data_IF_337896308248
#
_entry.id   IF_337896308248
#
_cell.length_a   1.000
_cell.length_b   1.000
_cell.length_c   1.000
_cell.angle_alpha   90.00
_cell.angle_beta   90.00
_cell.angle_gamma   90.00
#
_symmetry.space_group_name_H-M   'P 1'
#
loop_
_entity.id
_entity.type
_entity.pdbx_description
1 polymer ?
#
# COMPACT_ATOMS: atom_id res chain seq x y z
N UNK A 1 27.33 -17.69 52.94
CA UNK A 1 28.06 -17.21 51.37
C UNK A 1 29.70 -17.72 51.50
N UNK A 2 30.46 -18.20 50.48
CA UNK A 2 31.27 -17.97 50.67
C UNK A 2 32.10 -17.53 49.24
N UNK A 3 32.45 -16.03 49.77
CA UNK A 3 32.74 -14.68 49.11
C UNK A 3 33.44 -15.65 47.73
N UNK A 4 33.26 -15.72 46.40
CA UNK A 4 34.00 -15.81 45.62
C UNK A 4 32.88 -16.34 44.42
N UNK A 5 31.58 -16.56 44.57
CA UNK A 5 30.75 -16.66 42.92
C UNK A 5 29.78 -15.96 42.82
N UNK A 6 29.92 -15.37 41.34
CA UNK A 6 29.24 -14.14 40.63
C UNK A 6 27.72 -14.62 41.04
N UNK A 7 27.29 -13.35 41.58
CA UNK A 7 25.64 -13.55 41.67
C UNK A 7 25.28 -12.64 39.97
N UNK A 8 24.91 -13.54 39.37
CA UNK A 8 24.27 -12.86 37.82
C UNK A 8 22.98 -13.26 38.13
N UNK A 9 22.25 -11.52 37.84
CA UNK A 9 20.98 -10.82 38.24
C UNK A 9 20.71 -10.48 36.49
N UNK A 10 19.75 -11.07 35.87
CA UNK A 10 19.14 -11.01 34.75
C UNK A 10 17.83 -10.16 35.29
N UNK A 11 17.41 -9.50 34.46
CA UNK A 11 16.08 -8.40 34.67
C UNK A 11 15.59 -8.97 33.06
N UNK A 12 14.34 -9.24 33.54
CA UNK A 12 13.20 -9.29 32.04
C UNK A 12 12.49 -8.73 32.46
N UNK A 13 12.63 -7.53 31.34
CA UNK A 13 11.46 -6.58 31.48
C UNK A 13 10.58 -6.42 30.13
N UNK A 14 9.30 -6.86 30.22
CA UNK A 14 8.20 -7.16 29.30
C UNK A 14 7.92 -5.92 28.86
N UNK A 15 7.69 -5.27 27.76
CA UNK A 15 7.33 -4.16 27.75
C UNK A 15 6.00 -3.94 26.73
N UNK A 16 5.14 -3.94 27.22
CA UNK A 16 3.61 -3.89 26.52
C UNK A 16 3.38 -3.53 24.90
N UNK A 17 4.59 -3.15 24.55
CA UNK A 17 4.40 -3.25 22.91
C UNK A 17 5.87 -2.86 22.76
N UNK A 18 6.46 -4.14 22.61
CA UNK A 18 7.77 -4.56 21.65
C UNK A 18 7.81 -4.84 19.94
N UNK A 19 8.23 -3.29 19.88
CA UNK A 19 8.39 -3.87 18.05
C UNK A 19 9.62 -4.18 17.76
N UNK A 20 9.79 -5.62 16.89
CA UNK A 20 11.09 -5.88 16.37
C UNK A 20 11.63 -4.96 15.93
N UNK A 21 12.74 -4.14 16.05
CA UNK A 21 13.21 -3.56 15.45
C UNK A 21 14.19 -4.11 14.24
N UNK A 22 14.24 -3.98 12.90
CA UNK A 22 15.11 -4.50 11.94
C UNK A 22 16.00 -2.91 11.59
N UNK A 23 17.51 -3.21 11.63
CA UNK A 23 18.03 -1.75 10.83
C UNK A 23 19.02 -2.60 9.52
N UNK A 24 18.78 -1.59 8.48
CA UNK A 24 19.60 -2.12 7.41
C UNK A 24 20.38 -1.16 7.27
N UNK A 25 21.52 -1.34 6.88
CA UNK A 25 22.70 0.07 6.38
C UNK A 25 23.03 -0.85 5.00
N UNK A 26 23.20 0.36 4.21
CA UNK A 26 23.78 -0.17 2.86
C UNK A 26 24.66 0.70 2.03
N UNK A 27 25.66 0.67 1.61
CA UNK A 27 26.55 1.51 0.66
C UNK A 27 26.77 0.80 -0.14
N UNK A 28 26.99 1.88 -1.42
CA UNK A 28 27.40 0.97 -2.80
C UNK A 28 28.17 2.51 -3.23
N UNK A 29 28.93 1.77 -3.80
CA UNK A 29 30.58 2.85 -4.44
C UNK A 29 30.86 2.24 -5.52
N UNK A 30 30.60 3.11 -6.80
CA UNK A 30 30.41 2.71 -8.63
C UNK A 30 31.77 3.96 -8.27
N UNK A 31 32.57 3.54 -9.40
CA UNK A 31 33.89 3.82 -9.61
C UNK A 31 33.97 3.83 -10.62
N UNK A 32 34.27 4.86 -11.54
CA UNK A 32 34.43 4.98 -13.36
C UNK A 32 35.52 4.88 -12.98
N UNK A 33 36.24 3.83 -13.95
CA UNK A 33 37.80 3.93 -14.32
C UNK A 33 38.18 4.68 -15.61
N UNK A 34 37.19 4.63 -16.96
CA UNK A 34 36.99 5.64 -17.51
C UNK A 34 35.69 5.28 -18.51
N UNK A 35 35.52 5.72 -19.48
CA UNK A 35 33.95 6.34 -20.36
C UNK A 35 33.57 4.86 -21.01
N UNK A 36 34.38 4.15 -20.79
CA UNK A 36 34.05 2.24 -21.07
C UNK A 36 34.42 1.42 -19.71
N UNK A 37 34.39 1.54 -18.59
CA UNK A 37 34.59 0.89 -17.60
C UNK A 37 34.27 1.78 -16.38
N UNK A 38 33.35 0.69 -15.53
CA UNK A 38 33.46 0.98 -14.01
C UNK A 38 33.42 -0.13 -13.55
N UNK A 39 34.04 -0.28 -12.23
CA UNK A 39 33.68 -1.46 -10.84
C UNK A 39 33.19 -0.43 -9.77
N UNK A 40 32.10 -1.24 -8.99
CA UNK A 40 31.28 -1.17 -7.67
C UNK A 40 31.41 -2.35 -6.86
N UNK A 41 31.02 -1.58 -5.72
CA UNK A 41 31.39 -2.08 -4.46
C UNK A 41 30.40 -2.13 -3.62
N UNK A 42 29.38 -3.07 -3.09
CA UNK A 42 28.52 -2.57 -2.11
C UNK A 42 28.70 -3.86 -0.98
N UNK A 43 28.13 -2.81 0.40
CA UNK A 43 28.26 -3.60 1.25
C UNK A 43 26.73 -3.48 2.18
N UNK A 44 26.19 -4.19 2.39
CA UNK A 44 25.09 -4.28 3.32
C UNK A 44 24.86 -4.87 4.55
N UNK A 45 24.30 -4.35 5.13
CA UNK A 45 24.27 -5.06 7.11
C UNK A 45 22.80 -5.11 7.21
N UNK A 46 22.42 -6.23 7.47
CA UNK A 46 20.79 -6.27 8.18
C UNK A 46 21.12 -6.52 9.55
N UNK A 47 20.21 -6.27 10.37
CA UNK A 47 20.58 -6.40 12.12
C UNK A 47 19.31 -6.29 12.74
N UNK A 48 18.79 -7.41 13.43
CA UNK A 48 17.65 -7.44 13.71
C UNK A 48 17.87 -7.15 15.50
N UNK A 49 17.31 -6.57 16.47
CA UNK A 49 17.15 -6.60 17.85
C UNK A 49 16.03 -7.33 18.28
N UNK A 50 16.94 -8.33 19.47
CA UNK A 50 16.03 -9.30 19.95
C UNK A 50 14.46 -8.51 20.88
N UNK A 51 13.81 -8.81 20.53
CA UNK A 51 12.79 -8.64 22.01
C UNK A 51 12.76 -8.93 23.50
N UNK A 52 13.49 -10.34 23.45
CA UNK A 52 13.70 -10.63 24.81
C UNK A 52 15.10 -11.13 24.62
N UNK A 53 16.27 -11.75 25.98
CA UNK A 53 17.01 -12.15 25.97
C UNK A 53 17.05 -13.81 25.66
N UNK A 54 15.91 -14.12 26.17
CA UNK A 54 15.18 -15.75 25.69
C UNK A 54 14.59 -15.51 24.24
N UNK A 55 15.64 -16.28 22.98
CA UNK A 55 14.18 -16.07 22.29
C UNK A 55 13.95 -17.35 22.09
N UNK A 56 12.58 -18.10 21.26
CA UNK A 56 12.21 -19.03 20.94
C UNK A 56 12.62 -19.96 19.82
N UNK A 57 12.74 -20.77 19.75
CA UNK A 57 13.51 -21.44 17.82
C UNK A 57 12.44 -20.98 17.20
N UNK A 58 13.50 -20.46 16.32
CA UNK A 58 12.73 -19.70 15.30
C UNK A 58 12.67 -18.73 14.80
N UNK A 59 12.96 -17.82 15.74
CA UNK A 59 12.75 -16.25 15.72
C UNK A 59 13.92 -15.76 16.32
N UNK A 60 15.37 -16.09 16.43
CA UNK A 60 15.99 -15.88 16.75
C UNK A 60 16.85 -14.49 15.51
N UNK A 61 17.27 -13.53 16.19
CA UNK A 61 17.10 -12.49 15.27
C UNK A 61 18.47 -12.36 14.77
N UNK A 62 18.56 -12.02 13.45
CA UNK A 62 19.94 -12.04 12.07
C UNK A 62 20.72 -10.71 12.64
N UNK A 63 21.83 -11.16 11.75
CA UNK A 63 23.14 -10.15 11.71
C UNK A 63 23.73 -10.35 10.72
N UNK A 64 23.20 -10.47 9.61
CA UNK A 64 23.84 -10.92 8.56
C UNK A 64 24.78 -9.56 7.51
N UNK A 65 25.73 -9.66 6.81
CA UNK A 65 26.27 -8.92 5.99
C UNK A 65 26.56 -9.62 4.40
N UNK A 66 26.22 -8.72 3.53
CA UNK A 66 26.36 -9.01 1.87
C UNK A 66 27.45 -8.16 2.08
N UNK A 67 28.18 -8.66 1.02
CA UNK A 67 29.41 -7.88 0.48
C UNK A 67 29.33 -8.13 -1.26
N UNK A 68 28.84 -6.82 -2.15
CA UNK A 68 28.85 -7.43 -3.84
C UNK A 68 30.46 -6.70 -4.12
N UNK A 69 30.55 -6.94 -5.25
CA UNK A 69 31.42 -6.53 -5.92
C UNK A 69 30.58 -6.67 -7.86
N UNK A 70 30.67 -5.40 -8.46
CA UNK A 70 30.16 -5.69 -9.55
C UNK A 70 30.89 -4.87 -10.52
N UNK A 71 31.11 -5.03 -11.94
CA UNK A 71 31.61 -3.83 -12.86
C UNK A 71 31.48 -4.18 -14.14
N UNK A 72 31.77 -3.39 -14.85
CA UNK A 72 31.53 -3.15 -16.46
C UNK A 72 32.43 -2.94 -17.52
N UNK A 73 33.08 -3.45 -18.84
CA UNK A 73 33.40 -2.81 -19.87
C UNK A 73 32.99 -2.74 -21.12
N UNK A 74 33.17 -1.70 -21.68
CA UNK A 74 32.71 -1.92 -23.32
C UNK A 74 34.05 -1.37 -23.43
N UNK A 75 34.17 -2.24 -25.19
CA UNK A 75 35.58 -2.10 -25.61
C UNK A 75 35.42 -1.96 -27.25
N UNK A 76 35.92 -0.99 -28.14
CA UNK A 76 35.50 -1.40 -29.31
C UNK A 76 36.59 -2.35 -30.00
N UNK A 77 36.50 -3.65 -30.69
CA UNK A 77 37.15 -4.42 -31.22
C UNK A 77 37.62 -4.30 -32.99
N UNK A 78 38.52 -3.55 -33.49
CA UNK A 78 38.29 -3.92 -35.21
C UNK A 78 38.71 -4.97 -35.52
N UNK A 79 39.53 -6.12 -34.72
CA UNK A 79 40.07 -7.32 -35.11
C UNK A 79 38.68 -8.11 -35.34
N UNK A 80 37.41 -7.93 -34.25
CA UNK A 80 36.12 -8.39 -34.64
C UNK A 80 35.61 -8.54 -36.12
N UNK A 81 35.48 -6.44 -36.31
CA UNK A 81 35.13 -6.03 -37.79
C UNK A 81 35.59 -6.51 -38.82
N UNK A 82 37.10 -6.69 -38.68
CA UNK A 82 37.48 -7.17 -40.09
C UNK A 82 37.55 -9.07 -39.86
N UNK A 83 37.25 -9.74 -39.25
CA UNK A 83 36.68 -10.93 -39.17
C UNK A 83 35.30 -11.25 -39.58
N UNK A 84 34.27 -10.31 -39.12
CA UNK A 84 32.91 -10.59 -39.82
C UNK A 84 32.70 -9.79 -41.38
N UNK A 85 33.71 -8.73 -41.97
CA UNK A 85 33.98 -8.81 -43.37
C UNK A 85 34.91 -9.81 -43.98
N UNK A 86 35.56 -10.41 -43.41
CA UNK A 86 35.93 -12.04 -44.43
C UNK A 86 34.95 -12.74 -44.42
N UNK A 87 33.44 -12.34 -44.13
CA UNK A 87 32.47 -13.73 -44.35
C UNK A 87 32.11 -13.41 -45.83
N UNK A 88 32.05 -13.77 -46.97
CA UNK A 88 31.37 -13.51 -48.45
C UNK A 88 29.97 -13.16 -47.93
N UNK A 89 29.76 -11.87 -48.72
CA UNK A 89 28.48 -11.12 -48.20
C UNK A 89 28.14 -10.51 -47.50
N UNK A 90 29.16 -9.99 -46.37
CA UNK A 90 28.84 -9.10 -45.35
C UNK A 90 30.03 -7.78 -45.77
N UNK A 91 29.21 -7.05 -46.25
CA UNK A 91 30.34 -5.55 -45.64
C UNK A 91 30.05 -4.89 -44.46
N UNK A 92 30.80 -4.76 -43.45
CA UNK A 92 30.35 -3.76 -42.52
C UNK A 92 31.14 -2.78 -42.26
N UNK A 93 30.64 -1.55 -42.57
CA UNK A 93 31.05 -0.49 -41.95
C UNK A 93 30.58 0.16 -40.53
N UNK A 94 30.41 -1.04 -39.46
CA UNK A 94 30.06 -0.21 -37.96
C UNK A 94 30.82 -0.98 -37.39
N UNK A 95 31.46 -0.50 -36.38
CA UNK A 95 33.02 -1.31 -35.49
C UNK A 95 32.15 -2.11 -33.96
N UNK A 96 32.75 -3.34 -34.63
CA UNK A 96 32.40 -4.58 -33.56
C UNK A 96 32.63 -3.45 -31.85
N UNK A 97 31.76 -4.11 -30.90
CA UNK A 97 32.11 -3.86 -30.05
C UNK A 97 31.88 -4.85 -28.94
N UNK A 98 32.90 -4.82 -27.99
CA UNK A 98 32.64 -6.23 -27.16
C UNK A 98 31.81 -5.32 -25.64
N UNK A 99 30.86 -5.80 -25.18
CA UNK A 99 30.45 -5.86 -23.50
C UNK A 99 30.51 -6.70 -22.87
N UNK A 100 31.45 -6.40 -21.87
CA UNK A 100 31.28 -7.57 -20.07
C UNK A 100 30.43 -6.86 -19.67
N UNK A 101 29.76 -7.25 -18.49
CA UNK A 101 29.35 -6.76 -17.25
C UNK A 101 29.13 -8.32 -16.03
N UNK A 102 29.61 -8.01 -15.32
CA UNK A 102 29.51 -9.41 -14.28
C UNK A 102 29.73 -8.89 -12.59
N UNK A 103 28.82 -9.65 -11.82
CA UNK A 103 28.82 -9.72 -10.06
C UNK A 103 29.11 -10.47 -9.62
N UNK A 104 29.72 -10.57 -8.56
CA UNK A 104 30.06 -11.18 -7.53
C UNK A 104 29.45 -10.95 -5.81
N UNK A 105 28.73 -11.77 -5.52
CA UNK A 105 28.09 -11.53 -4.15
C UNK A 105 28.58 -12.45 -2.97
N UNK A 106 28.64 -12.23 -1.87
CA UNK A 106 29.45 -12.83 -0.74
C UNK A 106 28.22 -12.81 0.69
N UNK A 107 27.26 -13.75 0.89
CA UNK A 107 26.76 -13.41 2.49
C UNK A 107 27.81 -13.85 3.81
N UNK A 108 27.78 -13.07 4.40
CA UNK A 108 28.05 -13.30 5.51
C UNK A 108 27.31 -13.64 6.81
N UNK A 109 27.04 -14.66 7.04
CA UNK A 109 25.63 -15.03 8.12
C UNK A 109 26.32 -14.50 9.55
N UNK A 110 25.64 -13.98 10.67
CA UNK A 110 25.99 -13.82 11.97
C UNK A 110 24.56 -14.06 12.49
N UNK A 111 24.72 -13.51 13.96
CA UNK A 111 23.58 -13.36 14.95
C UNK A 111 24.15 -12.26 15.75
N UNK A 112 22.66 -11.84 16.43
CA UNK A 112 22.79 -10.61 17.36
C UNK A 112 23.52 -11.13 19.18
N UNK A 113 24.53 -10.40 19.32
CA UNK A 113 25.46 -10.72 20.25
C UNK A 113 24.74 -10.15 21.53
N UNK A 114 23.45 -10.23 21.58
CA UNK A 114 22.39 -9.74 22.86
C UNK A 114 22.35 -11.27 23.05
N UNK A 115 21.99 -12.27 22.38
CA UNK A 115 21.58 -12.86 22.70
C UNK A 115 22.13 -14.23 22.90
N UNK A 116 23.98 -14.34 22.77
CA UNK A 116 25.46 -15.07 22.98
C UNK A 116 25.16 -15.37 24.68
N UNK A 117 24.31 -15.62 25.21
CA UNK A 117 24.23 -16.10 26.38
C UNK A 117 25.86 -16.94 27.13
N UNK A 118 26.22 -18.03 26.13
CA UNK A 118 26.66 -18.95 26.33
C UNK A 118 28.24 -19.09 25.77
N UNK A 119 28.43 -17.71 24.87
CA UNK A 119 29.37 -17.39 24.05
C UNK A 119 29.88 -19.02 22.52
N UNK A 120 28.85 -19.52 22.57
CA UNK A 120 28.53 -20.89 21.57
C UNK A 120 28.29 -19.98 20.39
N UNK A 121 29.29 -19.60 19.34
CA UNK A 121 29.01 -19.38 17.99
C UNK A 121 27.82 -19.72 17.32
N UNK A 122 26.47 -18.70 17.48
CA UNK A 122 25.31 -19.53 17.15
C UNK A 122 25.57 -18.43 15.57
N UNK A 123 25.23 -19.30 14.36
CA UNK A 123 24.92 -18.31 13.10
C UNK A 123 23.37 -18.99 12.78
N UNK A 124 22.54 -17.56 12.65
CA UNK A 124 21.46 -17.63 11.58
C UNK A 124 21.64 -17.80 9.87
N UNK A 125 21.38 -19.03 9.38
CA UNK A 125 21.70 -18.73 7.90
C UNK A 125 20.76 -18.31 6.74
N UNK A 126 19.54 -17.85 7.68
CA UNK A 126 18.47 -17.19 6.74
C UNK A 126 19.33 -15.55 6.21
N UNK A 127 19.24 -16.11 5.01
CA UNK A 127 18.79 -14.65 4.25
C UNK A 127 17.65 -14.13 4.04
N UNK A 128 17.41 -13.21 4.74
CA UNK A 128 16.01 -12.63 4.59
C UNK A 128 16.39 -10.65 4.56
N UNK A 129 17.69 -10.75 3.16
CA UNK A 129 17.49 -8.87 2.93
C UNK A 129 16.61 -8.89 2.33
N UNK A 130 15.02 -9.71 1.06
CA UNK A 130 14.55 -9.54 1.12
C UNK A 130 13.10 -9.49 1.48
N UNK A 131 12.83 -9.91 2.77
CA UNK A 131 12.42 -9.97 3.87
C UNK A 131 12.78 -8.34 4.69
N UNK A 132 13.64 -8.04 4.21
CA UNK A 132 14.32 -6.18 5.05
C UNK A 132 13.70 -5.26 4.08
N UNK A 133 13.12 -5.14 3.17
CA UNK A 133 12.06 -4.76 2.47
C UNK A 133 11.39 -3.89 3.22
N UNK A 134 11.53 -1.94 2.48
CA UNK A 134 10.48 -1.67 3.29
C UNK A 134 9.39 -1.75 2.83
N UNK A 135 7.79 -2.76 3.26
CA UNK A 135 7.15 -2.74 2.73
C UNK A 135 6.14 -1.39 3.50
N UNK A 136 5.19 -1.12 2.27
CA UNK A 136 4.67 0.32 2.04
C UNK A 136 3.10 -0.39 2.74
N UNK A 137 3.07 -0.22 4.22
CA UNK A 137 1.47 -0.37 4.63
C UNK A 137 0.65 0.58 4.55
N UNK A 138 -0.77 -0.12 3.91
CA UNK A 138 -1.74 0.54 2.77
C UNK A 138 -2.76 0.38 4.13
N UNK A 139 -2.48 0.05 5.31
CA UNK A 139 -3.85 -0.18 5.85
C UNK A 139 -4.04 1.20 6.83
N UNK A 140 -3.30 2.10 7.22
CA UNK A 140 -3.39 3.49 7.13
C UNK A 140 -4.52 4.17 7.06
N UNK A 141 -5.69 4.47 7.31
CA UNK A 141 -6.78 5.13 7.09
C UNK A 141 -6.83 6.32 6.89
N UNK A 142 -5.81 7.22 7.50
CA UNK A 142 -6.16 8.87 7.09
C UNK A 142 -5.57 9.25 5.98
N UNK A 143 -4.74 7.99 5.41
CA UNK A 143 -4.06 8.14 4.11
C UNK A 143 -4.66 8.04 2.74
N UNK A 144 -5.97 7.26 2.97
CA UNK A 144 -6.89 7.00 1.87
C UNK A 144 -7.57 8.42 1.72
N UNK A 145 -7.88 8.81 0.65
CA UNK A 145 -9.10 9.71 0.26
C UNK A 145 -9.70 9.43 -0.99
N UNK A 146 -10.54 9.84 -1.36
CA UNK A 146 -11.57 9.75 -2.47
C UNK A 146 -11.13 9.87 -3.63
N UNK A 147 -11.11 8.53 -4.66
CA UNK A 147 -10.77 8.49 -6.12
C UNK A 147 -11.74 9.39 -6.82
N UNK A 148 -10.57 9.84 -7.68
CA UNK A 148 -11.39 10.42 -9.12
C UNK A 148 -11.60 9.00 -9.77
N UNK A 149 -12.32 9.56 -11.16
CA UNK A 149 -12.75 8.75 -12.41
C UNK A 149 -11.50 8.46 -12.88
N UNK A 150 -11.23 6.96 -12.89
CA UNK A 150 -10.38 5.93 -13.81
C UNK A 150 -9.78 6.65 -14.97
N UNK A 151 -8.71 7.16 -15.47
CA UNK A 151 -8.52 7.16 -16.69
C UNK A 151 -7.84 6.14 -17.61
N UNK A 152 -7.94 6.40 -18.70
CA UNK A 152 -7.39 5.44 -19.55
C UNK A 152 -8.00 4.04 -20.00
N UNK A 153 -9.55 4.27 -19.15
CA UNK A 153 -9.87 2.77 -19.70
C UNK A 153 -11.95 3.11 -19.46
N UNK A 154 -12.11 3.67 -21.14
CA UNK A 154 -12.84 4.37 -21.76
C UNK A 154 -14.29 3.15 -21.69
N UNK A 155 -13.89 1.54 -21.73
CA UNK A 155 -15.06 0.50 -21.64
C UNK A 155 -15.62 0.79 -19.97
N UNK A 156 -15.01 1.01 -19.32
CA UNK A 156 -14.85 0.87 -17.75
C UNK A 156 -15.58 1.94 -16.75
N UNK A 157 -14.89 3.11 -17.39
CA UNK A 157 -15.48 4.48 -16.78
C UNK A 157 -15.38 5.29 -17.88
N UNK A 158 -16.35 5.00 -19.13
CA UNK A 158 -16.93 6.20 -20.16
C UNK A 158 -16.57 8.17 -19.97
N UNK A 159 -17.24 8.13 -18.51
CA UNK A 159 -17.71 9.03 -18.38
C UNK A 159 -15.96 9.89 -17.54
N UNK A 160 -14.96 9.27 -17.75
CA UNK A 160 -13.46 9.51 -17.48
C UNK A 160 -13.42 10.52 -18.57
N UNK A 161 -13.95 10.70 -19.74
CA UNK A 161 -13.25 11.80 -20.92
C UNK A 161 -13.69 12.74 -20.97
N UNK A 162 -15.01 13.13 -19.71
CA UNK A 162 -15.25 14.57 -19.45
C UNK A 162 -14.51 15.19 -18.56
N UNK A 163 -14.92 16.70 -18.95
CA UNK A 163 -14.13 18.19 -18.07
C UNK A 163 -15.04 19.12 -18.13
N UNK A 164 -15.20 19.40 -16.68
CA UNK A 164 -16.22 20.55 -16.24
C UNK A 164 -17.87 19.88 -16.53
N UNK A 165 -18.20 18.93 -16.59
CA UNK A 165 -19.46 18.45 -16.99
C UNK A 165 -19.61 17.11 -15.72
N UNK A 166 -21.06 17.60 -15.03
CA UNK A 166 -21.78 17.22 -13.98
C UNK A 166 -21.80 16.07 -14.05
N UNK A 167 -21.92 15.37 -15.11
CA UNK A 167 -22.00 13.81 -15.53
C UNK A 167 -20.43 12.57 -15.16
N UNK A 168 -19.50 13.41 -14.98
CA UNK A 168 -18.44 12.79 -14.77
C UNK A 168 -18.45 12.27 -13.39
N UNK A 169 -19.08 12.49 -11.99
CA UNK A 169 -19.49 12.13 -11.33
C UNK A 169 -20.72 10.72 -10.97
N UNK A 170 -21.47 10.93 -12.02
CA UNK A 170 -22.85 10.10 -11.92
C UNK A 170 -22.75 8.63 -11.47
N UNK A 171 -21.85 8.02 -11.95
CA UNK A 171 -21.47 6.39 -11.56
C UNK A 171 -21.05 5.79 -10.29
N UNK A 172 -20.50 7.38 -9.72
CA UNK A 172 -20.05 6.80 -7.87
C UNK A 172 -20.99 6.78 -7.50
N UNK A 173 -20.77 5.55 -6.96
CA UNK A 173 -21.87 5.21 -5.90
C UNK A 173 -20.71 5.02 -4.52
N UNK A 174 -21.49 4.68 -3.02
CA UNK A 174 -21.51 5.03 -1.90
C UNK A 174 -20.29 4.00 -1.88
N UNK A 175 -19.37 4.92 -1.20
CA UNK A 175 -17.81 4.18 -0.37
C UNK A 175 -17.44 4.64 0.60
N UNK A 176 -17.43 3.54 1.75
CA UNK A 176 -16.75 4.19 3.24
C UNK A 176 -15.47 2.75 3.51
N UNK A 177 -14.88 3.73 4.36
CA UNK A 177 -13.51 2.79 3.67
C UNK A 177 -13.68 3.18 5.90
N UNK A 178 -13.03 2.52 6.89
CA UNK A 178 -13.23 2.25 7.91
C UNK A 178 -12.41 1.33 9.16
N UNK A 179 -11.79 1.55 10.03
CA UNK A 179 -10.94 0.72 11.29
C UNK A 179 -12.15 0.70 12.60
N UNK A 180 -13.07 -0.96 12.40
CA UNK A 180 -13.99 -0.87 13.66
C UNK A 180 -12.79 -1.16 15.20
N UNK A 181 -13.51 -0.26 15.86
CA UNK A 181 -12.98 0.12 17.41
C UNK A 181 -12.74 -1.41 17.69
N UNK A 182 -11.60 -2.06 18.28
CA UNK A 182 -11.51 -3.00 19.49
C UNK A 182 -12.67 -3.17 20.50
N UNK A 183 -13.01 -1.78 20.79
CA UNK A 183 -14.29 -2.01 21.62
C UNK A 183 -15.32 -2.86 20.90
N UNK A 184 -16.28 -2.57 19.93
CA UNK A 184 -17.21 -2.67 19.34
C UNK A 184 -17.01 -4.42 19.74
N UNK A 185 -16.05 -5.08 19.23
CA UNK A 185 -15.67 -6.51 19.20
C UNK A 185 -15.59 -7.34 21.26
N UNK A 186 -15.26 -6.21 22.00
CA UNK A 186 -15.41 -6.60 23.05
C UNK A 186 -16.96 -7.00 23.77
N UNK A 187 -16.60 -8.77 24.40
CA UNK A 187 -18.24 -8.75 24.90
C UNK A 187 -18.38 -8.98 26.66
N UNK A 188 -16.86 -8.30 26.86
CA UNK A 188 -17.21 -7.74 28.91
C UNK A 188 -17.15 -7.07 29.01
N UNK A 189 -16.72 -5.69 27.96
CA UNK A 189 -16.29 -3.96 28.19
C UNK A 189 -17.78 -3.72 28.82
N UNK A 190 -18.24 -2.82 29.78
CA UNK A 190 -19.14 -2.25 29.99
C UNK A 190 -18.89 -1.01 29.56
N UNK A 191 -18.36 -0.51 28.27
CA UNK A 191 -18.62 0.49 27.05
C UNK A 191 -18.93 -0.02 25.91
N UNK A 192 -18.90 -1.39 25.63
CA UNK A 192 -19.29 -1.76 24.82
C UNK A 192 -20.59 -1.63 24.35
N UNK A 193 -21.56 -0.55 23.58
CA UNK A 193 -23.25 -0.93 23.53
C UNK A 193 -23.83 -2.02 23.83
N UNK A 194 -24.72 -1.87 24.34
CA UNK A 194 -25.81 -3.00 24.77
C UNK A 194 -26.59 -3.95 23.93
N UNK A 195 -26.47 -2.98 22.59
CA UNK A 195 -27.73 -3.77 21.38
C UNK A 195 -26.31 -4.18 20.53
N UNK A 196 -24.93 -4.01 20.89
CA UNK A 196 -24.29 -4.52 19.88
C UNK A 196 -23.85 -5.98 20.85
N UNK A 197 -23.62 -5.92 22.14
CA UNK A 197 -22.78 -7.07 22.77
C UNK A 197 -23.52 -8.09 23.51
N UNK A 198 -22.58 -9.06 22.44
CA UNK A 198 -23.02 -10.59 22.87
C UNK A 198 -24.65 -10.92 21.46
N UNK A 199 -24.17 -9.78 20.81
CA UNK A 199 -25.49 -9.95 19.74
C UNK A 199 -24.54 -10.69 18.48
N UNK A 200 -25.58 -10.71 17.47
CA UNK A 200 -25.15 -11.84 15.93
C UNK A 200 -24.34 -10.53 15.24
N UNK A 201 -24.52 -8.90 15.69
CA UNK A 201 -23.24 -8.23 15.00
C UNK A 201 -21.84 -8.58 15.27
N UNK A 202 -21.79 -9.10 16.94
CA UNK A 202 -20.28 -9.37 16.57
C UNK A 202 -19.57 -10.98 15.96
N UNK A 203 -21.02 -11.58 15.59
CA UNK A 203 -20.45 -12.92 15.58
C UNK A 203 -20.29 -13.07 14.08
N UNK A 204 -20.99 -11.64 13.15
CA UNK A 204 -21.42 -11.46 11.89
C UNK A 204 -19.58 -11.70 10.92
N UNK A 205 -19.49 -12.78 9.97
CA UNK A 205 -17.92 -12.91 9.31
C UNK A 205 -17.54 -11.48 8.91
N UNK A 206 -18.29 -10.63 8.20
CA UNK A 206 -17.72 -9.50 7.65
C UNK A 206 -17.72 -8.56 8.87
N UNK A 207 -17.78 -8.35 10.25
CA UNK A 207 -17.43 -7.48 11.11
C UNK A 207 -16.83 -8.51 11.85
N UNK A 208 -16.54 -9.45 12.08
CA UNK A 208 -15.91 -10.17 13.00
C UNK A 208 -14.44 -9.55 13.21
N UNK A 209 -14.14 -9.79 14.64
CA UNK A 209 -12.44 -9.71 14.77
C UNK A 209 -11.68 -11.08 14.57
N UNK A 210 -10.44 -10.52 13.48
CA UNK A 210 -9.77 -12.01 12.45
C UNK A 210 -8.11 -12.30 13.86
N UNK A 211 -8.30 -13.25 13.33
CA UNK A 211 -7.08 -13.80 14.73
C UNK A 211 -6.02 -13.88 14.04
N UNK A 212 -5.06 -13.53 14.51
CA UNK A 212 -3.38 -13.92 13.84
C UNK A 212 -3.13 -14.79 13.96
N UNK A 213 -3.43 -16.19 14.37
CA UNK A 213 -3.51 -17.96 13.97
C UNK A 213 -4.54 -18.01 13.23
N UNK A 214 -5.72 -17.44 12.41
CA UNK A 214 -6.32 -18.07 11.37
C UNK A 214 -5.44 -17.61 10.28
N UNK A 215 -4.75 -16.69 9.98
CA UNK A 215 -4.41 -15.75 8.97
C UNK A 215 -3.13 -16.85 8.96
N UNK A 216 -2.18 -16.75 10.43
CA UNK A 216 -0.45 -17.23 10.28
C UNK A 216 -0.66 -18.59 11.17
N UNK A 217 -1.32 -19.42 10.67
CA UNK A 217 -1.51 -20.52 11.58
C UNK A 217 0.21 -21.51 12.06
N UNK A 218 1.17 -21.00 11.80
CA UNK A 218 2.38 -20.83 11.82
C UNK A 218 2.73 -19.78 12.52
N UNK A 219 2.45 -19.10 13.16
CA UNK A 219 3.00 -18.11 14.09
C UNK A 219 3.02 -18.64 15.21
N UNK A 220 3.29 -18.06 16.04
CA UNK A 220 3.73 -17.92 17.58
C UNK A 220 3.85 -16.65 18.06
N UNK A 221 2.76 -16.56 18.98
CA UNK A 221 2.68 -15.01 19.46
C UNK A 221 3.41 -15.24 20.81
N UNK A 222 4.45 -13.72 20.94
CA UNK A 222 5.10 -13.57 21.86
C UNK A 222 3.73 -13.38 23.50
N UNK A 223 4.21 -13.54 24.64
CA UNK A 223 4.06 -12.97 25.81
C UNK A 223 3.00 -11.87 25.80
N UNK A 224 2.03 -10.89 25.35
CA UNK A 224 2.06 -9.87 25.39
C UNK A 224 1.83 -9.39 24.20
N UNK A 225 1.94 -10.07 23.18
CA UNK A 225 1.24 -9.78 21.47
C UNK A 225 0.08 -9.39 21.37
N UNK A 226 -0.15 -8.83 20.31
CA UNK A 226 -2.03 -8.35 20.27
C UNK A 226 -2.43 -9.91 19.55
N UNK A 227 -3.63 -10.55 19.86
CA UNK A 227 -3.84 -12.03 19.11
C UNK A 227 -5.03 -11.54 17.98
N UNK A 228 -5.32 -10.52 17.45
CA UNK A 228 -5.52 -9.92 16.49
C UNK A 228 -5.24 -9.29 15.50
N UNK A 229 -5.35 -8.94 14.31
CA UNK A 229 -5.05 -8.69 13.29
C UNK A 229 -5.83 -7.28 12.87
N UNK A 230 -5.70 -5.82 12.99
CA UNK A 230 -5.76 -4.76 12.48
C UNK A 230 -6.76 -5.23 11.06
N UNK A 231 -7.97 -5.10 10.66
CA UNK A 231 -8.47 -4.91 9.62
C UNK A 231 -9.12 -3.35 9.21
N UNK A 232 -8.46 -3.55 7.43
CA UNK A 232 -9.20 -2.21 6.81
C UNK A 232 -10.24 -2.45 6.54
N UNK A 233 -11.20 -1.78 6.74
CA UNK A 233 -12.67 -2.12 6.28
C UNK A 233 -13.21 -1.43 5.28
N UNK A 234 -13.88 -2.15 4.11
CA UNK A 234 -14.42 -1.14 3.70
C UNK A 234 -15.53 -1.23 2.67
N UNK A 235 -16.98 -0.78 2.95
CA UNK A 235 -18.43 -0.91 2.43
C UNK A 235 -18.71 -0.13 1.38
N UNK A 236 -19.06 -0.87 0.64
CA UNK A 236 -19.40 -0.76 -1.24
C UNK A 236 -20.76 -0.66 -0.90
N UNK A 237 -21.58 0.11 -1.78
CA UNK A 237 -22.86 0.50 -1.75
C UNK A 237 -23.83 0.95 -3.46
N UNK A 238 -23.49 -0.28 -4.39
CA UNK A 238 -24.05 0.47 -5.45
C UNK A 238 -25.12 0.90 -6.00
N UNK A 239 -26.13 0.65 -4.89
CA UNK A 239 -27.53 1.70 -4.86
C UNK A 239 -27.82 3.03 -4.45
N UNK A 240 -26.30 3.00 -3.50
CA UNK A 240 -26.48 4.47 -3.02
C UNK A 240 -25.70 5.50 -3.61
N UNK A 241 -26.05 6.68 -3.87
CA UNK A 241 -25.10 8.16 -4.74
C UNK A 241 -23.96 7.61 -3.92
N UNK A 242 -22.90 8.06 -4.09
CA UNK A 242 -21.39 8.42 -3.77
C UNK A 242 -21.43 10.54 -3.38
N UNK A 243 -20.36 10.18 -2.93
CA UNK A 243 -19.95 11.55 -3.06
C UNK A 243 -19.85 12.46 -4.12
N UNK A 244 -20.64 13.82 -4.91
CA UNK A 244 -20.53 14.22 -6.13
C UNK A 244 -21.45 13.27 -7.36
N UNK A 245 -21.99 12.43 -6.93
CA UNK A 245 -22.93 12.02 -7.71
C UNK A 245 -23.98 12.64 -7.86
N UNK A 246 -24.51 13.49 -8.96
CA UNK A 246 -25.85 14.33 -9.22
C UNK A 246 -26.57 13.36 -10.22
N UNK A 247 -26.47 12.07 -10.27
CA UNK A 247 -27.45 11.51 -11.10
C UNK A 247 -29.02 11.46 -10.80
N UNK A 248 -29.47 11.85 -11.40
CA UNK A 248 -31.27 12.16 -11.57
C UNK A 248 -31.65 11.08 -12.76
N UNK A 249 -31.84 11.61 -13.84
CA UNK A 249 -32.09 10.56 -14.85
C UNK A 249 -31.30 10.15 -15.98
N UNK A 250 -31.13 9.02 -16.56
CA UNK A 250 -30.72 8.55 -17.50
C UNK A 250 -30.63 9.29 -18.66
N UNK A 251 -28.97 9.20 -19.37
CA UNK A 251 -28.21 9.54 -20.11
C UNK A 251 -27.18 8.61 -20.52
N UNK A 252 -26.66 9.51 -21.49
CA UNK A 252 -25.23 8.56 -22.37
C UNK A 252 -24.44 7.84 -21.58
N UNK A 253 -23.90 8.30 -20.49
CA UNK A 253 -23.18 8.24 -19.27
C UNK A 253 -23.72 7.15 -17.91
N UNK A 254 -24.96 7.55 -17.75
CA UNK A 254 -25.58 6.72 -16.74
C UNK A 254 -27.23 5.93 -16.72
N UNK A 255 -27.51 5.16 -16.45
CA UNK A 255 -28.97 4.99 -16.30
C UNK A 255 -30.00 5.69 -15.63
N UNK A 256 -29.33 6.55 -14.71
CA UNK A 256 -30.08 7.55 -13.77
C UNK A 256 -30.39 6.51 -12.51
N UNK A 257 -31.32 7.15 -11.83
CA UNK A 257 -32.01 6.57 -10.44
C UNK A 257 -33.84 6.24 -10.58
N UNK A 258 -33.86 5.48 -9.49
CA UNK A 258 -35.48 4.92 -9.37
C UNK A 258 -36.03 6.03 -8.99
N UNK A 259 -37.14 7.24 -9.48
CA UNK A 259 -37.98 8.36 -8.65
C UNK A 259 -38.55 7.88 -7.49
N UNK A 260 -38.77 6.57 -7.26
CA UNK A 260 -39.89 5.88 -5.79
C UNK A 260 -38.87 5.74 -5.15
N UNK A 261 -37.73 5.24 -4.99
CA UNK A 261 -37.01 4.56 -3.92
C UNK A 261 -35.52 5.69 -3.78
N UNK A 262 -35.36 6.65 -4.39
CA UNK A 262 -34.13 7.21 -5.27
C UNK A 262 -32.52 6.51 -5.07
N UNK A 263 -33.02 4.75 -5.34
CA UNK A 263 -31.56 4.42 -5.77
C UNK A 263 -31.01 4.47 -7.37
N UNK A 264 -30.10 4.17 -7.04
CA UNK A 264 -28.84 4.14 -8.39
C UNK A 264 -29.57 2.83 -9.17
N UNK A 265 -29.81 3.10 -10.49
CA UNK A 265 -30.39 2.14 -11.77
C UNK A 265 -28.96 1.57 -12.28
N UNK A 266 -28.97 -0.02 -12.17
CA UNK A 266 -27.89 -0.56 -12.74
C UNK A 266 -26.69 -0.75 -11.95
N UNK A 267 -26.76 -1.31 -10.73
CA UNK A 267 -25.60 -1.37 -9.50
C UNK A 267 -24.72 -1.69 -10.10
N UNK A 268 -24.52 -3.01 -11.44
CA UNK A 268 -23.15 -3.16 -12.07
C UNK A 268 -22.48 -2.22 -12.63
N UNK A 269 -23.17 -1.11 -13.15
CA UNK A 269 -22.40 -0.06 -13.56
C UNK A 269 -21.58 1.01 -12.74
N UNK A 270 -21.77 0.46 -11.50
CA UNK A 270 -21.43 1.43 -10.86
C UNK A 270 -20.14 1.54 -9.98
N UNK A 271 -19.70 2.45 -9.45
CA UNK A 271 -18.41 2.25 -9.03
C UNK A 271 -17.72 3.30 -8.12
N UNK A 272 -17.12 2.64 -6.93
CA UNK A 272 -16.32 3.41 -5.78
C UNK A 272 -15.32 2.94 -5.37
N UNK A 273 -14.65 3.98 -5.36
CA UNK A 273 -12.94 3.92 -5.01
C UNK A 273 -12.10 5.04 -4.22
N UNK A 274 -11.37 4.56 -3.85
CA UNK A 274 -10.10 5.32 -2.68
C UNK A 274 -9.23 5.23 -3.61
N UNK A 275 -7.88 6.65 -3.15
CA UNK A 275 -6.56 6.68 -3.88
C UNK A 275 -5.73 6.80 -2.44
N UNK A 276 -4.82 6.79 -2.74
CA UNK A 276 -3.34 7.43 -1.53
C UNK A 276 -2.39 8.09 -2.31
N UNK A 277 -1.57 8.57 -2.02
CA UNK A 277 -0.37 9.11 -2.57
C UNK A 277 0.83 7.72 -1.61
N UNK A 278 1.66 7.39 -2.22
CA UNK A 278 2.62 6.72 -2.06
C UNK A 278 3.85 7.36 -2.40
N UNK A 279 4.96 7.13 -1.37
CA UNK A 279 5.96 8.18 -0.63
C UNK A 279 7.50 7.70 -1.96
N UNK A 280 6.99 6.32 -2.58
CA UNK A 280 7.83 6.29 -3.41
C UNK A 280 7.41 6.54 -5.06
N UNK A 281 7.73 7.15 -6.13
CA UNK A 281 7.37 6.85 -7.67
C UNK A 281 8.59 6.25 -8.44
N UNK A 282 9.33 5.44 -7.64
CA UNK A 282 9.95 4.27 -8.62
C UNK A 282 10.14 2.93 -7.58
N UNK A 283 9.20 1.92 -7.74
CA UNK A 283 8.89 0.92 -7.30
C UNK A 283 10.42 0.01 -7.61
N UNK A 284 10.82 0.13 -8.78
CA UNK A 284 12.96 -0.71 -9.17
C UNK A 284 13.48 0.08 -8.11
N UNK A 285 13.67 1.19 -8.03
CA UNK A 285 14.52 1.69 -7.13
C UNK A 285 14.26 1.66 -5.57
N UNK A 286 12.78 1.10 -5.21
CA UNK A 286 12.43 0.72 -4.11
C UNK A 286 12.27 -0.76 -3.80
N UNK A 287 12.63 -1.46 -4.96
CA UNK A 287 13.05 -3.06 -4.77
C UNK A 287 11.35 -3.72 -3.95
N UNK A 288 10.46 -2.91 -5.10
CA UNK A 288 8.88 -3.39 -4.69
C UNK A 288 8.45 -4.15 -6.00
N UNK A 289 7.89 -5.00 -5.56
CA UNK A 289 7.87 -6.66 -6.60
C UNK A 289 6.29 -6.66 -7.00
N UNK A 290 5.47 -6.50 -5.56
CA UNK A 290 4.22 -7.15 -5.50
C UNK A 290 3.44 -6.40 -4.62
N UNK A 291 2.53 -6.45 -4.50
CA UNK A 291 0.97 -6.46 -3.86
C UNK A 291 0.50 -7.41 -2.95
N UNK A 292 0.45 -7.34 -1.66
CA UNK A 292 0.07 -8.61 -1.06
C UNK A 292 -0.84 -8.29 0.03
N UNK A 293 -2.03 -8.78 0.02
CA UNK A 293 -3.48 -8.50 0.94
C UNK A 293 -4.27 -10.22 1.22
N UNK A 294 -4.75 -9.94 2.56
CA UNK A 294 -5.58 -10.96 2.49
C UNK A 294 -6.70 -9.99 3.06
N UNK A 295 -7.95 -11.21 1.90
CA UNK A 295 -8.82 -10.09 1.69
C UNK A 295 -10.21 -11.07 2.30
N UNK A 296 -11.18 -10.90 2.81
CA UNK A 296 -12.09 -11.76 3.52
C UNK A 296 -13.35 -11.54 2.36
N UNK A 297 -13.61 -12.91 1.89
CA UNK A 297 -14.83 -12.91 0.94
C UNK A 297 -16.08 -12.14 1.22
N UNK A 298 -16.54 -11.36 1.13
CA UNK A 298 -17.88 -10.83 1.16
C UNK A 298 -18.95 -11.44 0.56
N UNK A 299 -18.81 -12.15 0.26
CA UNK A 299 -20.00 -13.01 -0.68
C UNK A 299 -20.27 -14.54 -0.56
N UNK A 300 -19.82 -14.80 0.62
CA UNK A 300 -19.12 -15.68 1.30
C UNK A 300 -20.60 -16.80 1.90
N UNK A 301 -21.46 -15.98 2.25
CA UNK A 301 -22.88 -16.61 2.73
C UNK A 301 -24.16 -16.23 1.68
N UNK A 302 -23.99 -15.48 0.20
CA UNK A 302 -24.39 -15.39 -0.62
C UNK A 302 -24.99 -16.81 -1.00
N UNK A 303 -26.02 -16.72 -2.26
CA UNK A 303 -26.81 -17.27 -2.67
C UNK A 303 -25.60 -17.83 -3.85
N UNK A 304 -26.05 -19.15 -4.16
CA UNK A 304 -25.07 -19.85 -5.61
C UNK A 304 -25.46 -18.66 -7.09
N UNK A 305 -26.25 -17.61 -6.86
CA UNK A 305 -26.91 -16.65 -8.33
C UNK A 305 -26.16 -14.85 -7.60
N UNK A 306 -25.18 -15.28 -6.77
CA UNK A 306 -24.34 -14.73 -6.42
C UNK A 306 -23.50 -13.84 -7.89
N UNK A 307 -23.69 -13.02 -8.66
CA UNK A 307 -22.54 -12.31 -9.56
C UNK A 307 -21.32 -12.00 -8.65
N UNK A 308 -21.32 -11.73 -7.93
CA UNK A 308 -19.68 -11.49 -6.86
C UNK A 308 -19.53 -10.13 -7.26
N UNK A 309 -18.16 -9.62 -7.43
CA UNK A 309 -18.07 -8.00 -7.46
C UNK A 309 -16.35 -7.88 -8.67
N UNK A 310 -16.24 -6.88 -8.75
CA UNK A 310 -14.79 -6.42 -9.26
C UNK A 310 -14.11 -5.90 -8.52
N UNK A 311 -13.02 -5.87 -8.19
CA UNK A 311 -12.07 -5.23 -7.55
C UNK A 311 -10.41 -4.68 -8.85
N UNK A 312 -10.35 -3.52 -8.60
CA UNK A 312 -9.55 -3.14 -9.47
C UNK A 312 -8.35 -2.50 -8.46
N UNK A 313 -7.10 -2.74 -8.66
CA UNK A 313 -5.96 -1.85 -8.42
C UNK A 313 -5.56 -1.17 -9.68
N UNK A 314 -5.62 0.22 -9.72
CA UNK A 314 -4.89 1.30 -10.95
C UNK A 314 -3.39 1.86 -10.00
N UNK A 315 -2.31 1.62 -10.52
CA UNK A 315 -1.32 2.09 -10.21
C UNK A 315 -0.89 2.72 -10.83
N UNK A 316 -0.08 4.40 -11.15
CA UNK A 316 0.44 5.20 -11.90
C UNK A 316 0.21 6.80 -11.40
N UNK A 317 -0.01 7.71 -11.99
CA UNK A 317 -0.43 8.99 -12.03
C UNK A 317 -1.74 9.12 -12.03
N UNK A 318 -2.20 9.32 -10.97
CA UNK A 318 -3.67 9.88 -10.41
C UNK A 318 -3.72 10.95 -10.21
N UNK A 319 -5.52 11.35 -11.00
CA UNK A 319 -5.79 12.86 -11.23
C UNK A 319 -6.25 12.98 -9.42
N UNK A 320 -5.82 14.31 -8.59
CA UNK A 320 -6.60 14.76 -7.55
C UNK A 320 -7.72 15.46 -7.71
N UNK A 321 -8.29 15.57 -8.85
CA UNK A 321 -9.19 16.48 -9.05
C UNK A 321 -10.60 15.34 -8.96
N UNK A 322 -11.37 15.16 -8.03
CA UNK A 322 -12.20 14.64 -7.89
C UNK A 322 -13.81 15.23 -8.98
N UNK A 323 -13.83 16.01 -9.40
CA UNK A 323 -14.50 16.27 -10.57
C UNK A 323 -14.25 16.67 -12.10
N UNK A 324 -13.02 16.89 -12.14
CA UNK A 324 -12.35 16.85 -13.21
C UNK A 324 -12.61 18.41 -14.13
N UNK A 325 -12.22 19.58 -13.32
CA UNK A 325 -12.97 20.79 -13.65
C UNK A 325 -11.89 21.95 -13.45
N UNK A 326 -10.33 21.16 -13.18
CA UNK A 326 -9.07 21.57 -13.27
C UNK A 326 -9.26 22.34 -11.86
N UNK A 327 -9.75 22.68 -11.17
CA UNK A 327 -9.78 22.89 -9.65
C UNK A 327 -9.15 21.92 -8.64
N UNK A 328 -8.12 21.58 -8.26
CA UNK A 328 -7.62 20.84 -7.46
C UNK A 328 -7.74 21.06 -6.03
N UNK A 329 -8.36 20.04 -5.35
CA UNK A 329 -8.78 20.24 -4.13
C UNK A 329 -10.05 21.24 -3.68
N UNK A 330 -10.33 21.17 -2.98
CA UNK A 330 -12.12 21.88 -2.47
C UNK A 330 -13.43 21.55 -3.23
N UNK A 331 -13.53 20.42 -3.31
CA UNK A 331 -14.73 19.75 -3.89
C UNK A 331 -16.14 19.91 -3.57
N UNK A 332 -15.94 21.19 -2.86
CA UNK A 332 -17.12 22.02 -2.03
C UNK A 332 -17.55 23.33 -3.12
N UNK A 333 -16.72 23.60 -4.43
CA UNK A 333 -17.19 24.67 -4.66
C UNK A 333 -16.67 25.82 -4.66
N UNK A 334 -16.10 25.73 -3.80
CA UNK A 334 -15.21 27.20 -3.47
C UNK A 334 -13.95 27.15 -3.91
N UNK A 335 -13.30 28.74 -4.67
CA UNK A 335 -12.24 28.50 -5.10
C UNK A 335 -11.05 28.50 -4.30
N UNK A 336 -10.10 27.54 -4.60
CA UNK A 336 -8.88 26.99 -3.78
C UNK A 336 -8.07 28.20 -2.85
N UNK A 337 -7.53 29.13 -3.58
CA UNK A 337 -6.69 30.11 -3.44
C UNK A 337 -7.79 31.48 -2.30
N UNK A 338 -8.75 31.30 -1.99
CA UNK A 338 -9.81 32.24 -1.16
C UNK A 338 -9.90 33.52 -1.90
N UNK A 339 -9.90 33.44 -3.23
CA UNK A 339 -10.09 34.61 -3.78
C UNK A 339 -11.56 34.89 -4.23
N UNK A 340 -12.44 35.24 -3.37
CA UNK A 340 -14.17 35.00 -3.53
C UNK A 340 -14.23 36.56 -4.77
N UNK A 341 -13.25 37.33 -4.57
CA UNK A 341 -13.93 38.05 -5.41
C UNK A 341 -14.13 38.17 -7.01
N UNK A 342 -13.41 37.28 -7.39
CA UNK A 342 -12.92 37.09 -8.72
C UNK A 342 -14.36 36.13 -9.11
N UNK A 343 -14.73 35.27 -8.29
CA UNK A 343 -15.51 34.21 -8.34
C UNK A 343 -16.74 34.65 -7.76
N UNK A 344 -17.46 36.06 -7.42
CA UNK A 344 -18.81 36.88 -6.87
C UNK A 344 -19.66 36.49 -7.51
N UNK A 345 -20.16 36.45 -9.44
CA UNK A 345 -21.05 35.83 -9.40
C UNK A 345 -21.42 34.22 -9.63
N UNK A 346 -20.69 33.35 -8.86
CA UNK A 346 -20.89 32.31 -8.72
C UNK A 346 -20.99 31.75 -7.11
N UNK A 347 -20.78 32.58 -6.49
CA UNK A 347 -20.88 32.80 -4.86
C UNK A 347 -22.09 33.07 -4.09
N UNK A 348 -22.25 33.05 -3.28
CA UNK A 348 -23.30 33.64 -2.00
C UNK A 348 -22.48 33.53 -0.45
N UNK A 349 -23.20 35.20 -0.04
CA UNK A 349 -22.57 35.40 1.24
C UNK A 349 -24.22 34.83 2.46
N UNK A 350 -23.74 34.04 3.06
CA UNK A 350 -24.98 33.56 4.17
C UNK A 350 -24.29 33.89 5.08
N UNK A 351 -25.04 33.57 5.92
CA UNK A 351 -24.53 33.61 8.00
C UNK A 351 -23.64 32.61 8.42
N UNK A 352 -23.58 31.76 7.70
CA UNK A 352 -23.07 30.05 7.82
C UNK A 352 -21.44 30.70 6.82
N UNK A 353 -21.07 31.31 6.22
CA UNK A 353 -19.82 31.45 5.06
C UNK A 353 -20.45 31.89 4.19
N UNK A 354 -19.47 31.65 2.39
CA UNK A 354 -19.20 31.65 1.35
C UNK A 354 -19.85 30.32 0.62
N UNK A 355 -20.89 30.36 -0.12
CA UNK A 355 -21.14 28.93 -0.36
C UNK A 355 -21.47 29.33 -1.92
N UNK A 356 -21.23 28.31 -3.02
CA UNK A 356 -21.39 28.33 -4.07
C UNK A 356 -22.90 28.81 -4.66
N UNK A 357 -23.53 29.28 -5.62
CA UNK A 357 -24.62 29.79 -5.85
C UNK A 357 -25.56 28.58 -6.59
N UNK A 358 -24.28 27.51 -7.15
CA UNK A 358 -25.17 26.12 -7.94
C UNK A 358 -25.27 25.30 -7.21
N UNK A 359 -25.50 25.69 -6.06
CA UNK A 359 -25.97 24.33 -5.13
C UNK A 359 -27.16 23.93 -5.67
N UNK A 360 -27.62 23.76 -6.51
CA UNK A 360 -28.97 23.21 -6.82
C UNK A 360 -29.48 21.76 -6.31
N UNK A 361 -28.41 21.23 -5.94
CA UNK A 361 -28.37 19.95 -4.78
C UNK A 361 -27.18 19.26 -4.77
N UNK A 362 -26.86 19.92 -3.65
CA UNK A 362 -25.52 19.48 -2.96
C UNK A 362 -26.18 19.29 -1.50
N UNK A 363 -27.43 18.12 -1.34
CA UNK A 363 -27.48 17.11 -0.10
C UNK A 363 -25.76 17.09 -0.26
N UNK A 364 -25.54 17.43 1.12
CA UNK A 364 -23.77 17.31 1.79
C UNK A 364 -23.67 15.86 2.06
N UNK A 365 -22.90 15.20 1.07
CA UNK A 365 -22.87 13.84 1.78
C UNK A 365 -22.06 13.75 2.91
N UNK A 366 -23.08 13.36 3.83
CA UNK A 366 -22.05 13.22 4.96
C UNK A 366 -21.78 11.73 4.95
N UNK A 367 -19.93 11.53 5.05
CA UNK A 367 -19.21 10.66 4.97
C UNK A 367 -19.08 10.52 6.70
#
# INVERSE_FOLDING_TARGET
>A
LSSGTPIKISLESNSLFSVQMKTLLGTHLDYKINKDANIGATILKLKERPLTPKVNAGDEPISNTMLGLDGGFRKEIPALTKLVDMLPFIETKKKSMVNFSGELAALIPGHNKAIDITQENGSSYIDDFEGSQSAIDIRTINNWVLASVPQGQPDLFPEASLYNDINYGKNRAKFSWYVIDPLFHSRTSSLTPSHIKGSAFQDNHLMRQVLVDEVFPNKQLGTGQLTNIPVFDISYYPKERGPYNFDVESNNYSSGIDPSSGELNDPETRWGGIMRTLTTNDFEAANIEFIQFWVMDPFNEDSENSSGGEFYFNLGNVSEDLLRDGRKAFENGLPPDGDYDTYSSELEYTSWGVVPNTQVVVNAFDN
#
